data_IF_260326793151
#
_entry.id   IF_260326793151
#
_cell.length_a   1.000
_cell.length_b   1.000
_cell.length_c   1.000
_cell.angle_alpha   90.00
_cell.angle_beta   90.00
_cell.angle_gamma   90.00
#
_symmetry.space_group_name_H-M   'P 1'
#
loop_
_entity.id
_entity.type
_entity.pdbx_description
1 polymer ?
#
# COMPACT_ATOMS: atom_id res chain seq x y z
N UNK A 1 25.93 7.58 6.01
CA UNK A 1 25.04 7.50 4.48
C UNK A 1 25.66 6.17 3.75
N UNK A 2 24.54 5.40 3.63
CA UNK A 2 24.69 4.48 2.94
C UNK A 2 25.19 4.51 1.39
N UNK A 3 26.39 4.30 0.23
CA UNK A 3 26.50 4.55 -1.03
C UNK A 3 25.38 3.46 -1.93
N UNK A 4 25.31 4.26 -3.26
CA UNK A 4 23.91 3.46 -3.60
C UNK A 4 25.22 3.57 -5.40
N UNK A 5 26.12 2.12 -5.45
CA UNK A 5 26.33 2.55 -6.63
C UNK A 5 26.22 1.69 -7.65
N UNK A 6 25.24 1.26 -7.57
CA UNK A 6 25.01 0.04 -8.53
C UNK A 6 22.95 -0.01 -9.07
N UNK A 7 22.63 -0.50 -10.19
CA UNK A 7 20.88 -1.03 -9.76
C UNK A 7 20.57 -1.50 -8.77
N UNK A 8 21.88 -2.84 -8.23
CA UNK A 8 20.89 -3.76 -7.30
C UNK A 8 21.24 -3.47 -5.95
N UNK A 9 21.91 -2.56 -5.54
CA UNK A 9 22.08 -1.37 -4.37
C UNK A 9 20.64 -0.74 -4.42
N UNK A 10 20.26 -0.07 -5.65
CA UNK A 10 19.51 0.76 -5.54
C UNK A 10 17.92 -0.48 -5.52
N UNK A 11 17.53 -1.40 -6.38
CA UNK A 11 16.63 -2.61 -6.43
C UNK A 11 16.81 -2.76 -4.55
N UNK A 12 17.75 -3.33 -4.05
CA UNK A 12 17.56 -4.13 -2.85
C UNK A 12 17.06 -2.73 -2.31
N UNK A 13 17.64 -1.16 -1.89
CA UNK A 13 17.56 -0.35 -1.18
C UNK A 13 15.69 -0.33 -1.14
N UNK A 14 14.82 -0.04 -2.71
CA UNK A 14 13.82 -0.38 -2.46
C UNK A 14 12.71 -1.43 -1.76
N UNK A 15 13.25 -2.42 -2.27
CA UNK A 15 12.95 -4.00 -1.39
C UNK A 15 12.68 -3.55 0.11
N UNK A 16 13.93 -2.80 0.62
CA UNK A 16 13.90 -2.70 2.15
C UNK A 16 12.60 -1.56 2.78
N UNK A 17 12.67 -0.74 1.43
CA UNK A 17 11.68 0.33 2.03
C UNK A 17 9.95 -0.30 1.64
N UNK A 18 9.63 -1.12 1.13
CA UNK A 18 8.41 -1.38 0.66
C UNK A 18 8.30 -2.60 1.27
N UNK A 19 9.58 -3.24 1.99
CA UNK A 19 9.18 -4.25 2.87
C UNK A 19 8.89 -3.67 4.64
N UNK A 20 8.97 -2.35 4.70
CA UNK A 20 8.61 -1.28 5.90
C UNK A 20 7.38 -0.78 5.64
N UNK A 21 6.76 -0.57 4.18
CA UNK A 21 5.76 0.18 3.98
C UNK A 21 4.87 -0.80 4.77
N UNK A 22 4.87 -2.17 3.66
CA UNK A 22 3.82 -3.30 3.89
C UNK A 22 3.80 -3.09 5.54
N UNK A 23 4.64 -3.41 6.12
CA UNK A 23 4.95 -3.68 7.87
C UNK A 23 3.84 -2.18 8.48
N UNK A 24 4.00 -1.29 7.75
CA UNK A 24 3.27 -0.09 8.43
C UNK A 24 2.05 -0.03 8.26
N UNK A 25 1.56 -1.06 7.07
CA UNK A 25 0.19 -0.66 6.84
C UNK A 25 -0.47 -1.77 7.75
N UNK A 26 0.11 -2.88 7.53
CA UNK A 26 -0.48 -4.21 8.57
C UNK A 26 -0.95 -3.55 9.72
N UNK A 27 -0.45 -2.57 10.12
CA UNK A 27 -0.80 -1.76 11.61
C UNK A 27 -1.87 -0.62 11.08
N UNK A 28 -1.95 0.04 10.32
CA UNK A 28 -2.97 1.11 10.44
C UNK A 28 -4.43 0.48 9.69
N UNK A 29 -4.36 -0.44 8.69
CA UNK A 29 -5.19 -0.86 7.88
C UNK A 29 -6.24 -1.32 9.28
N UNK A 30 -6.33 -2.20 10.11
CA UNK A 30 -7.20 -2.21 11.13
C UNK A 30 -8.13 -0.82 12.04
N UNK A 31 -7.11 0.27 12.18
CA UNK A 31 -7.72 1.19 12.37
C UNK A 31 -8.64 1.42 11.77
N UNK A 32 -8.16 1.82 10.31
CA UNK A 32 -8.48 2.37 9.10
C UNK A 32 -10.40 1.37 8.88
N UNK A 33 -10.35 0.01 9.33
CA UNK A 33 -11.39 -0.65 8.78
C UNK A 33 -12.56 -0.81 10.29
N UNK A 34 -12.06 -0.47 11.11
CA UNK A 34 -12.92 0.24 12.29
C UNK A 34 -13.55 1.53 12.43
N UNK A 35 -12.42 2.53 11.54
CA UNK A 35 -13.40 3.60 11.24
C UNK A 35 -14.47 4.12 10.49
N UNK A 36 -14.20 2.86 9.66
CA UNK A 36 -15.19 3.12 8.26
C UNK A 36 -16.98 2.80 8.74
N UNK A 37 -17.51 3.34 8.02
CA UNK A 37 -18.96 3.62 8.26
C UNK A 37 -19.58 2.00 7.53
N UNK A 38 -19.47 2.29 6.13
CA UNK A 38 -19.55 1.78 5.28
C UNK A 38 -18.80 0.15 5.06
N UNK A 39 -19.96 -0.54 5.34
CA UNK A 39 -19.96 -2.01 5.59
C UNK A 39 -18.95 -2.55 4.10
N UNK A 40 -19.22 -2.27 3.07
CA UNK A 40 -18.63 -2.33 2.04
C UNK A 40 -17.11 -1.80 2.14
N UNK A 41 -16.64 -0.55 2.35
CA UNK A 41 -15.47 0.00 2.91
C UNK A 41 -14.93 -0.66 3.44
N UNK A 42 -15.43 -1.16 5.01
CA UNK A 42 -14.98 -1.85 5.89
C UNK A 42 -14.47 -3.12 5.26
N UNK A 43 -15.07 -4.36 4.81
CA UNK A 43 -14.83 -5.38 3.79
C UNK A 43 -13.79 -5.70 3.05
N UNK A 44 -13.59 -4.03 2.24
CA UNK A 44 -12.46 -3.68 1.28
C UNK A 44 -11.22 -3.62 1.67
N UNK A 45 -10.92 -2.94 3.36
CA UNK A 45 -9.74 -2.52 4.20
C UNK A 45 -9.52 -4.00 4.58
N UNK A 46 -10.15 -4.92 5.05
CA UNK A 46 -10.19 -6.08 6.11
C UNK A 46 -9.61 -6.94 5.01
N UNK A 47 -9.85 -7.21 3.47
CA UNK A 47 -9.42 -7.86 2.44
C UNK A 47 -8.09 -7.51 2.13
N UNK A 48 -8.16 -6.43 1.63
CA UNK A 48 -6.62 -5.37 1.88
C UNK A 48 -5.68 -5.64 2.72
N UNK A 49 -5.68 -5.81 4.05
CA UNK A 49 -5.32 -5.86 4.98
C UNK A 49 -4.69 -7.75 4.75
N UNK A 50 -5.22 -9.08 4.29
CA UNK A 50 -5.04 -9.97 4.45
C UNK A 50 -3.94 -10.11 2.84
N UNK A 51 -4.01 -9.58 2.12
CA UNK A 51 -3.32 -9.20 1.37
C UNK A 51 -1.37 -8.78 1.44
N UNK A 52 -2.09 -7.57 2.15
CA UNK A 52 -0.60 -6.85 2.21
C UNK A 52 0.18 -7.83 3.66
N UNK A 53 -0.65 -8.42 4.44
CA UNK A 53 0.17 -9.69 5.30
C UNK A 53 0.72 -10.68 4.62
N UNK A 54 0.05 -11.17 3.12
CA UNK A 54 0.95 -11.73 1.86
C UNK A 54 1.84 -11.09 1.69
N UNK A 55 1.66 -9.57 0.82
CA UNK A 55 2.68 -9.35 0.36
C UNK A 55 4.27 -9.11 1.50
N UNK A 56 4.01 -9.01 2.96
CA UNK A 56 5.18 -9.25 3.68
C UNK A 56 5.58 -10.14 3.37
N UNK A 57 4.94 -11.44 3.05
CA UNK A 57 5.58 -12.33 2.83
C UNK A 57 6.32 -13.23 1.92
N UNK A 58 5.75 -12.58 0.72
CA UNK A 58 6.36 -12.51 -0.69
C UNK A 58 7.64 -11.64 -0.55
N UNK A 59 7.70 -10.46 -0.12
CA UNK A 59 8.59 -9.74 0.18
C UNK A 59 10.02 -10.35 0.92
N UNK A 60 9.70 -11.45 1.94
CA UNK A 60 10.90 -12.35 2.38
C UNK A 60 11.19 -13.29 1.36
N UNK A 61 10.20 -13.75 0.59
CA UNK A 61 10.96 -14.62 -0.50
C UNK A 61 11.84 -14.13 -1.11
N UNK A 62 11.19 -13.11 -1.76
CA UNK A 62 12.39 -12.26 -2.58
C UNK A 62 13.99 -11.70 -1.57
N UNK A 63 13.81 -11.38 -0.25
CA UNK A 63 14.84 -11.12 0.48
C UNK A 63 15.85 -12.62 0.29
N UNK A 64 14.57 -14.04 0.31
CA UNK A 64 15.63 -15.11 0.13
C UNK A 64 16.57 -15.54 -1.34
N UNK A 65 15.55 -15.07 -2.57
CA UNK A 65 16.11 -15.25 -3.80
C UNK A 65 17.26 -14.33 -3.43
N UNK A 66 17.09 -13.25 -3.19
CA UNK A 66 18.50 -12.11 -3.40
C UNK A 66 19.77 -12.56 -2.11
N UNK A 67 19.27 -14.11 -1.85
CA UNK A 67 20.84 -13.95 -0.22
C UNK A 67 20.58 -13.15 0.67
N UNK A 68 20.20 -12.58 0.72
CA UNK A 68 19.61 -11.09 1.75
C UNK A 68 19.09 -11.36 2.60
N UNK A 69 19.33 -11.43 4.25
CA UNK A 69 18.26 -11.27 4.74
C UNK A 69 17.35 -10.10 5.55
N UNK A 70 15.75 -10.33 5.79
CA UNK A 70 14.89 -9.82 5.37
C UNK A 70 15.11 -8.53 6.70
N UNK A 71 15.53 -7.45 5.84
CA UNK A 71 16.02 -5.93 6.43
C UNK A 71 14.95 -4.88 6.16
N UNK A 72 14.14 -4.80 6.92
CA UNK A 72 13.52 -3.04 6.67
C UNK A 72 14.93 -1.95 6.98
N UNK A 73 14.49 -1.13 5.90
CA UNK A 73 14.71 0.54 6.08
C UNK A 73 13.42 1.50 6.14
N UNK A 74 13.07 1.82 7.44
CA UNK A 74 12.29 2.87 7.29
C UNK A 74 11.55 3.58 6.11
N UNK A 75 11.05 2.97 5.66
CA UNK A 75 10.01 4.20 4.67
C UNK A 75 9.18 5.36 5.29
N UNK A 76 10.07 6.28 4.90
CA UNK A 76 9.63 8.03 4.74
C UNK A 76 8.42 8.31 4.60
N UNK A 77 8.59 8.01 3.15
CA UNK A 77 6.87 8.39 2.54
C UNK A 77 5.79 7.18 2.85
N UNK A 78 6.22 6.58 3.33
CA UNK A 78 4.56 5.53 3.80
C UNK A 78 4.21 6.48 5.16
N UNK A 79 5.07 6.77 5.75
CA UNK A 79 5.36 6.87 7.38
C UNK A 79 4.53 8.67 6.94
N UNK A 80 4.93 9.19 6.06
CA UNK A 80 4.11 10.36 6.07
C UNK A 80 2.42 10.85 5.61
N UNK A 81 2.13 9.53 4.30
CA UNK A 81 1.04 9.20 4.04
C UNK A 81 0.20 8.97 5.17
N UNK A 82 0.46 7.80 6.06
CA UNK A 82 0.04 7.38 6.90
C UNK A 82 -0.67 8.73 8.16
N UNK A 83 0.60 9.67 8.33
CA UNK A 83 0.38 10.67 9.25
C UNK A 83 -0.86 11.55 8.94
N UNK A 84 -0.94 12.00 7.11
CA UNK A 84 -1.81 12.49 6.72
C UNK A 84 -3.00 12.20 6.63
N UNK A 85 -3.23 10.62 6.72
CA UNK A 85 -4.36 10.00 7.16
C UNK A 85 -4.96 9.97 8.42
N UNK A 86 -4.15 9.63 9.47
CA UNK A 86 -4.40 9.73 10.39
C UNK A 86 -4.91 11.30 11.00
N UNK A 87 -4.50 12.23 10.46
CA UNK A 87 -4.84 13.45 10.89
C UNK A 87 -5.83 14.25 10.29
N UNK A 88 -6.52 13.74 8.77
CA UNK A 88 -7.88 13.57 8.60
C UNK A 88 -9.04 12.93 9.62
N UNK A 89 -8.36 11.57 10.25
CA UNK A 89 -8.96 10.68 10.62
C UNK A 89 -9.56 11.06 11.94
N UNK A 90 -8.32 11.74 12.50
CA UNK A 90 -8.48 12.64 13.99
C UNK A 90 -9.91 13.46 13.84
N UNK A 91 -10.51 14.70 12.65
CA UNK A 91 -10.87 15.76 12.41
C UNK A 91 -12.41 15.24 12.82
N UNK A 92 -13.09 16.24 13.71
CA UNK A 92 -14.43 15.98 13.47
C UNK A 92 -15.10 16.29 11.84
N UNK A 93 -15.68 15.51 11.50
CA UNK A 93 -16.00 15.04 10.03
C UNK A 93 -17.59 14.01 10.56
N UNK A 94 -18.67 14.10 9.58
CA UNK A 94 -19.86 13.18 9.62
C UNK A 94 -19.40 11.84 9.17
N UNK A 95 -20.43 11.07 9.19
CA UNK A 95 -20.26 9.89 8.70
C UNK A 95 -19.81 9.29 7.63
N UNK A 96 -20.23 10.18 6.50
CA UNK A 96 -20.32 9.96 4.77
C UNK A 96 -19.14 10.31 4.36
N UNK A 97 -18.39 11.97 5.41
CA UNK A 97 -16.82 12.15 5.13
C UNK A 97 -16.06 11.58 5.00
N UNK A 98 -16.29 11.11 6.45
CA UNK A 98 -15.16 10.11 6.92
C UNK A 98 -14.99 9.10 6.26
N UNK A 99 -15.68 8.47 5.90
CA UNK A 99 -15.78 7.16 4.35
C UNK A 99 -15.05 7.56 3.57
N UNK A 100 -15.28 8.82 2.55
CA UNK A 100 -14.62 9.52 1.74
C UNK A 100 -13.20 9.65 1.53
N UNK A 101 -13.12 10.57 3.27
CA UNK A 101 -11.51 10.44 3.66
C UNK A 101 -11.05 9.58 3.60
N UNK A 102 -11.47 8.13 3.94
CA UNK A 102 -10.84 6.72 4.35
C UNK A 102 -10.52 6.22 2.98
N UNK A 103 -11.27 6.47 1.75
CA UNK A 103 -10.92 5.82 0.81
C UNK A 103 -10.18 7.09 0.00
N UNK A 104 -9.91 8.14 0.02
CA UNK A 104 -8.80 9.29 -0.33
C UNK A 104 -7.53 9.15 0.30
N UNK A 105 -7.17 8.10 1.14
CA UNK A 105 -6.31 8.35 1.97
C UNK A 105 -5.63 6.65 1.26
N UNK A 106 -6.75 5.59 1.11
CA UNK A 106 -6.34 4.56 0.87
C UNK A 106 -5.28 4.64 -0.35
N UNK A 107 -6.32 5.86 -1.36
CA UNK A 107 -5.74 5.09 -2.85
C UNK A 107 -4.29 6.28 -2.56
N UNK A 108 -4.36 7.15 -1.89
CA UNK A 108 -2.55 7.42 -1.94
C UNK A 108 -1.92 6.04 -1.63
N UNK A 109 -1.93 5.93 -0.72
CA UNK A 109 -1.39 4.56 -0.68
C UNK A 109 -0.87 3.84 -1.81
N UNK A 110 -2.48 3.41 -2.21
CA UNK A 110 -2.15 2.13 -3.00
C UNK A 110 -1.16 2.82 -4.62
N UNK A 111 -1.42 4.17 -4.77
CA UNK A 111 -0.72 5.06 -5.67
C UNK A 111 0.91 4.56 -5.69
N UNK A 112 1.32 5.18 -3.92
CA UNK A 112 2.68 5.20 -3.74
C UNK A 112 2.97 3.67 -4.02
N UNK A 113 2.56 2.13 -3.95
CA UNK A 113 2.58 1.46 -3.84
C UNK A 113 2.66 0.28 -5.25
N UNK A 114 1.97 1.19 -6.15
CA UNK A 114 1.86 0.96 -7.32
C UNK A 114 3.07 1.25 -8.26
N UNK A 115 3.07 2.79 -7.97
CA UNK A 115 4.24 3.42 -8.57
C UNK A 115 6.04 2.46 -8.19
N UNK A 116 5.93 2.35 -7.13
CA UNK A 116 6.87 1.56 -6.49
C UNK A 116 7.66 0.11 -6.61
N UNK A 117 6.61 -0.59 -6.60
CA UNK A 117 6.40 -2.01 -7.35
C UNK A 117 6.48 -2.24 -9.06
N UNK A 118 6.15 -0.67 -9.59
CA UNK A 118 5.93 -0.93 -11.00
C UNK A 118 7.62 -0.65 -11.18
N UNK A 119 7.63 -0.12 -10.97
CA UNK A 119 9.44 0.76 -10.64
C UNK A 119 10.05 -0.73 -10.78
N UNK A 120 10.13 -1.62 -8.97
CA UNK A 120 11.14 -2.57 -9.33
C UNK A 120 10.95 -3.80 -9.99
N UNK A 121 9.74 -3.73 -10.09
CA UNK A 121 9.56 -5.26 -11.60
C UNK A 121 10.34 -4.73 -12.69
N UNK A 122 9.94 -3.59 -12.72
CA UNK A 122 10.92 -3.38 -14.37
C UNK A 122 12.65 -3.22 -14.09
N UNK A 123 12.77 -2.98 -12.89
CA UNK A 123 14.26 -3.48 -12.74
C UNK A 123 14.76 -4.62 -12.78
N UNK A 124 14.13 -5.57 -12.06
CA UNK A 124 14.20 -7.19 -12.03
C UNK A 124 13.81 -7.45 -13.22
N UNK A 125 13.40 -6.93 -14.13
CA UNK A 125 13.55 -7.36 -15.48
C UNK A 125 14.69 -7.34 -16.42
N UNK A 126 15.21 -5.88 -15.70
CA UNK A 126 16.39 -5.49 -16.56
C UNK A 126 17.72 -6.13 -16.12
N UNK A 127 17.96 -6.77 -15.10
CA UNK A 127 18.65 -7.67 -14.26
C UNK A 127 18.84 -8.94 -14.70
N UNK A 128 17.68 -9.35 -15.53
CA UNK A 128 17.34 -10.81 -15.80
C UNK A 128 16.76 -11.61 -14.87
N UNK A 129 15.90 -10.88 -13.72
CA UNK A 129 15.57 -11.69 -13.15
C UNK A 129 14.03 -11.68 -12.76
N UNK A 130 13.56 -12.73 -13.77
CA UNK A 130 12.05 -13.27 -13.83
C UNK A 130 11.47 -13.94 -13.18
N UNK A 131 12.54 -14.49 -12.35
CA UNK A 131 11.66 -14.95 -10.89
C UNK A 131 11.63 -14.08 -9.75
N UNK A 132 12.35 -13.11 -9.63
CA UNK A 132 11.33 -11.69 -8.80
C UNK A 132 10.73 -10.83 -9.31
N UNK A 133 10.79 -10.75 -10.84
CA UNK A 133 9.80 -9.84 -11.45
C UNK A 133 8.29 -10.18 -11.56
N UNK A 134 8.17 -12.02 -11.20
CA UNK A 134 7.12 -12.84 -11.10
C UNK A 134 6.32 -12.53 -9.76
N UNK A 135 7.08 -12.39 -8.69
CA UNK A 135 6.71 -12.09 -7.34
C UNK A 135 6.20 -10.96 -6.87
N UNK A 136 7.19 -10.17 -7.44
CA UNK A 136 6.50 -8.38 -7.51
C UNK A 136 5.41 -8.23 -8.26
N UNK A 137 5.37 -9.15 -9.08
CA UNK A 137 4.03 -8.68 -10.20
C UNK A 137 2.43 -8.99 -9.35
N UNK A 138 2.82 -10.35 -9.11
CA UNK A 138 1.53 -10.43 -7.88
C UNK A 138 1.25 -9.97 -7.14
N UNK A 139 2.19 -8.90 -6.75
CA UNK A 139 1.54 -7.76 -5.61
C UNK A 139 0.74 -6.43 -6.66
N UNK A 140 1.59 -6.38 -7.33
CA UNK A 140 1.49 -4.97 -8.20
C UNK A 140 -0.13 -5.29 -8.37
N UNK A 141 -0.26 -6.59 -9.23
CA UNK A 141 -1.83 -6.94 -9.56
C UNK A 141 -2.71 -6.56 -8.34
N UNK A 142 -2.62 -6.93 -7.06
CA UNK A 142 -3.73 -7.11 -6.05
C UNK A 142 -3.64 -5.31 -5.80
N UNK A 143 -2.55 -4.79 -5.68
CA UNK A 143 -2.94 -3.26 -5.33
C UNK A 143 -3.51 -2.12 -6.67
N UNK A 144 -3.18 -3.11 -7.87
CA UNK A 144 -4.00 -2.29 -8.77
C UNK A 144 -5.50 -2.50 -8.74
N UNK A 145 -5.40 -3.71 -8.30
CA UNK A 145 -7.04 -4.22 -7.67
C UNK A 145 -7.90 -3.42 -7.27
N UNK A 146 -7.00 -3.54 -5.66
CA UNK A 146 -7.25 -2.61 -4.58
C UNK A 146 -7.94 -0.97 -4.82
N UNK A 147 -7.12 -0.36 -5.39
CA UNK A 147 -7.32 0.91 -6.18
C UNK A 147 -8.59 1.07 -7.40
N UNK A 148 -8.84 0.04 -7.92
CA UNK A 148 -10.17 -0.06 -8.92
C UNK A 148 -11.05 -0.34 -7.82
N UNK A 149 -11.22 -1.13 -7.29
CA UNK A 149 -11.99 -1.63 -5.91
C UNK A 149 -12.35 -0.16 -5.14
N UNK A 150 -11.80 0.32 -4.32
CA UNK A 150 -11.48 1.79 -4.09
C UNK A 150 -12.37 2.90 -4.70
N UNK A 151 -11.71 2.59 -5.71
CA UNK A 151 -12.35 3.98 -6.73
C UNK A 151 -14.03 3.74 -7.58
N UNK A 152 -14.48 2.42 -7.38
CA UNK A 152 -15.90 2.18 -7.70
C UNK A 152 -16.64 2.07 -6.44
N UNK A 153 -16.25 2.26 -5.01
CA UNK A 153 -16.63 2.63 -3.96
C UNK A 153 -17.07 4.23 -3.58
N UNK A 154 -16.11 4.72 -4.28
CA UNK A 154 -15.95 6.40 -4.34
C UNK A 154 -17.53 6.61 -5.24
N UNK A 155 -17.47 6.15 -6.13
CA UNK A 155 -18.66 6.23 -6.94
C UNK A 155 -20.16 5.98 -7.27
N UNK A 156 -20.16 5.06 -6.63
CA UNK A 156 -21.45 4.76 -6.08
C UNK A 156 -22.06 4.75 -4.81
N UNK A 157 -21.35 4.78 -3.85
CA UNK A 157 -22.59 5.14 -2.43
C UNK A 157 -21.56 6.19 -1.81
N UNK A 158 -19.96 6.04 -1.71
CA UNK A 158 -19.70 6.91 -0.73
C UNK A 158 -19.51 8.70 -0.61
N UNK A 159 -19.17 8.74 -1.81
CA UNK A 159 -19.13 10.38 -2.10
C UNK A 159 -20.30 11.29 -2.58
N UNK A 160 -21.27 10.61 -3.51
CA UNK A 160 -23.05 10.53 -3.07
C UNK A 160 -23.34 10.98 -2.06
N UNK A 161 -23.15 9.95 -1.19
CA UNK A 161 -23.80 10.48 -0.04
C UNK A 161 -22.92 11.62 1.01
N UNK A 162 -21.46 11.31 0.61
CA UNK A 162 -21.32 13.07 0.87
C UNK A 162 -21.92 14.31 0.83
N UNK A 163 -22.20 14.04 -0.82
CA UNK A 163 -22.67 15.50 -1.47
C UNK A 163 -23.85 15.74 -0.61
N UNK A 164 -24.50 14.73 -0.70
CA UNK A 164 -25.79 15.07 0.10
C UNK A 164 -26.21 15.17 1.63
N UNK A 165 -24.84 15.72 2.23
CA UNK A 165 -25.19 16.10 3.47
C UNK A 165 -24.74 17.93 3.46
N UNK A 166 -25.27 18.75 2.92
CA UNK A 166 -25.30 19.89 2.50
C UNK A 166 -27.14 20.45 3.12
#
# INVERSE_FOLDING_TARGET
MQTIDSLDDMFLLEIKDLYHAEKQLTRALPKAARKAKSSELRSAIEEHLQQTEGHVNLLEEVFKMLGQPPKAKVCEAMRGILKEAEEILSSKVTPPVKDAAIIGAAQKIEHYEIASYRTIMQWASQMGRDDIKQVLGQILDEEEETDRKLSELAKTSINSRALAEV
#
